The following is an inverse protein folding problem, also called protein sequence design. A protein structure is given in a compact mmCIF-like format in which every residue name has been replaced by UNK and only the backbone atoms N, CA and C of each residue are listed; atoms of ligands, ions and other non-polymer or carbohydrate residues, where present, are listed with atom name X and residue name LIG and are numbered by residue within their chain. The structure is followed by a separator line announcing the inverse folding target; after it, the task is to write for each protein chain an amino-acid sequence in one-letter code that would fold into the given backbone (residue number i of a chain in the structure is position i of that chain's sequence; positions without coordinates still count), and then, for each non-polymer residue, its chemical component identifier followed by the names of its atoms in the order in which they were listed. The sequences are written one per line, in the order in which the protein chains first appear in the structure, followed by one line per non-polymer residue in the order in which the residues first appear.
data_IF_960364260543
#
_entry.id   IF_960364260543
#
_cell.length_a   1.000
_cell.length_b   1.000
_cell.length_c   1.000
_cell.angle_alpha   90.00
_cell.angle_beta   90.00
_cell.angle_gamma   90.00
#
_symmetry.space_group_name_H-M   'P 1'
#
loop_
_entity.id
_entity.type
_entity.pdbx_description
1 polymer ?
#
# COMPACT_ATOMS: atom_id res chain seq x y z
N UNK A 1 -14.50 -12.82 -3.16
CA UNK A 1 -15.64 -13.42 -2.88
C UNK A 1 -15.93 -12.88 -1.27
N UNK A 2 -16.10 -11.74 -0.87
CA UNK A 2 -16.42 -11.36 0.30
C UNK A 2 -17.73 -12.01 0.95
N UNK A 3 -18.58 -12.22 0.12
CA UNK A 3 -19.51 -12.98 0.89
C UNK A 3 -19.49 -14.70 1.27
N UNK A 4 -18.67 -15.19 0.80
CA UNK A 4 -18.26 -16.62 1.10
C UNK A 4 -17.74 -16.77 2.58
N UNK A 5 -17.18 -15.42 3.23
CA UNK A 5 -16.80 -15.28 4.72
C UNK A 5 -18.35 -15.24 5.41
N UNK A 6 -19.16 -14.15 5.82
CA UNK A 6 -20.12 -13.99 6.34
C UNK A 6 -19.97 -12.63 7.26
N UNK A 7 -20.62 -12.39 7.11
CA UNK A 7 -20.60 -11.35 8.60
C UNK A 7 -20.04 -9.96 7.54
N UNK A 8 -19.43 -9.05 8.43
CA UNK A 8 -19.10 -7.80 8.21
C UNK A 8 -17.31 -7.79 8.02
N UNK A 9 -17.32 -7.87 6.60
CA UNK A 9 -15.80 -8.20 5.85
C UNK A 9 -14.93 -6.72 5.99
N UNK A 10 -13.69 -6.67 6.65
CA UNK A 10 -12.45 -5.77 6.10
C UNK A 10 -11.19 -6.54 5.01
N UNK A 11 -10.99 -5.71 4.19
CA UNK A 11 -10.18 -6.33 3.26
C UNK A 11 -8.94 -5.60 3.39
N UNK A 12 -7.43 -6.06 3.49
CA UNK A 12 -6.51 -5.65 3.70
C UNK A 12 -5.10 -5.64 2.87
N UNK A 13 -4.22 -4.84 1.95
CA UNK A 13 -3.54 -4.73 0.98
C UNK A 13 -2.54 -4.26 1.32
N UNK A 14 -1.12 -4.32 0.91
CA UNK A 14 -0.13 -2.73 1.15
C UNK A 14 0.30 -2.57 -0.30
N UNK A 15 1.17 -1.50 -0.19
CA UNK A 15 1.22 -0.85 -1.49
C UNK A 15 3.38 -0.37 -0.91
N UNK A 16 4.20 -0.86 -1.97
CA UNK A 16 5.44 -0.11 -1.85
C UNK A 16 6.10 -0.28 -0.90
N UNK A 17 6.32 -2.06 -0.62
CA UNK A 17 7.21 -2.90 -0.42
C UNK A 17 8.90 -2.74 -0.96
N UNK A 18 8.83 -2.90 -2.01
CA UNK A 18 9.77 -3.31 -3.11
C UNK A 18 10.65 -1.31 -3.26
N UNK A 19 10.09 -0.65 -3.19
CA UNK A 19 10.57 1.09 -3.91
C UNK A 19 11.82 1.08 -2.91
N UNK A 20 12.84 1.47 -3.41
CA UNK A 20 13.93 2.20 -2.96
C UNK A 20 13.95 3.57 -2.09
N UNK A 21 12.31 3.93 -2.26
CA UNK A 21 11.94 5.67 -1.75
C UNK A 21 10.71 5.44 -1.43
N UNK A 22 9.92 6.27 -0.53
CA UNK A 22 8.72 6.63 -0.28
C UNK A 22 8.40 5.71 1.05
N UNK A 23 7.39 5.79 1.78
CA UNK A 23 6.81 4.82 2.54
C UNK A 23 6.31 3.95 2.55
N UNK A 24 5.39 2.84 3.18
CA UNK A 24 5.25 1.77 3.37
C UNK A 24 3.67 2.37 3.23
N UNK A 25 2.96 2.05 2.39
CA UNK A 25 1.31 1.83 2.52
C UNK A 25 0.20 0.60 2.58
N UNK A 26 -0.76 0.27 3.49
CA UNK A 26 -1.57 -0.11 3.60
C UNK A 26 -3.06 0.14 4.00
N UNK A 27 -3.41 -0.23 2.63
CA UNK A 27 -4.79 -0.10 2.83
C UNK A 27 -5.75 -0.71 3.47
N UNK A 28 -7.02 -0.52 4.03
CA UNK A 28 -8.07 -1.53 4.28
C UNK A 28 -9.28 -1.02 4.34
N UNK A 29 -10.51 -1.53 4.08
CA UNK A 29 -11.94 -1.21 3.29
C UNK A 29 -12.62 -2.03 3.57
N UNK A 30 -13.81 -1.61 4.25
CA UNK A 30 -15.09 -2.64 4.79
C UNK A 30 -16.34 -1.95 4.00
N UNK A 31 -16.24 -3.08 2.86
CA UNK A 31 -17.42 -2.75 2.23
C UNK A 31 -18.68 -2.53 2.22
N UNK A 32 -20.00 -1.90 2.01
CA UNK A 32 -21.45 -2.55 2.38
C UNK A 32 -21.60 -3.92 1.63
N UNK A 33 -22.55 -4.83 1.72
CA UNK A 33 -23.47 -6.07 1.15
C UNK A 33 -23.14 -5.42 -0.20
N UNK A 34 -23.18 -6.45 -1.10
CA UNK A 34 -23.26 -6.15 -2.99
C UNK A 34 -22.74 -4.78 -3.31
N UNK A 35 -21.39 -4.53 -2.91
CA UNK A 35 -21.16 -3.25 -3.53
C UNK A 35 -21.14 -3.05 -4.93
N UNK A 36 -21.74 -2.38 -5.63
CA UNK A 36 -21.26 -1.84 -7.12
C UNK A 36 -20.74 -0.94 -7.34
N UNK A 37 -19.43 -1.49 -7.97
CA UNK A 37 -18.38 -1.07 -7.94
C UNK A 37 -17.93 -1.54 -9.65
N UNK A 38 -17.93 -1.06 -10.99
CA UNK A 38 -17.71 -0.55 -12.07
C UNK A 38 -16.37 -0.91 -11.99
N UNK A 39 -15.72 -1.67 -12.78
CA UNK A 39 -14.14 -1.86 -12.97
C UNK A 39 -13.50 -2.06 -11.75
N UNK A 40 -13.90 -2.49 -10.72
CA UNK A 40 -13.35 -2.67 -9.06
C UNK A 40 -13.10 -4.39 -9.42
N UNK A 41 -10.98 -4.45 -9.89
CA UNK A 41 -10.68 -5.85 -9.85
C UNK A 41 -9.03 -5.56 -9.97
N UNK A 42 -8.43 -6.80 -9.75
CA UNK A 42 -7.06 -6.30 -9.57
C UNK A 42 -6.54 -4.79 -10.22
N UNK A 43 -5.79 -4.09 -9.13
CA UNK A 43 -5.13 -2.92 -9.36
C UNK A 43 -4.02 -2.61 -10.31
N UNK A 44 -3.68 -3.49 -10.49
CA UNK A 44 -2.12 -4.06 -11.72
C UNK A 44 -3.22 -3.95 -13.27
N UNK A 45 -4.45 -4.62 -13.22
CA UNK A 45 -4.83 -4.46 -14.36
C UNK A 45 -5.69 -2.96 -14.79
N UNK A 46 -6.16 -2.55 -14.01
CA UNK A 46 -6.72 -0.96 -13.74
C UNK A 46 -5.72 -0.17 -14.37
N UNK A 47 -6.12 0.77 -15.36
CA UNK A 47 -5.16 1.94 -16.07
C UNK A 47 -5.09 3.07 -14.96
N UNK A 48 -4.27 3.80 -14.88
CA UNK A 48 -4.03 4.94 -13.39
C UNK A 48 -5.10 5.97 -13.93
N UNK A 49 -5.77 6.45 -14.80
CA UNK A 49 -7.11 7.45 -14.46
C UNK A 49 -8.30 6.75 -14.23
N UNK A 50 -8.21 5.27 -14.49
CA UNK A 50 -9.00 4.30 -14.30
C UNK A 50 -9.46 4.09 -12.13
N UNK A 51 -8.37 4.12 -11.95
CA UNK A 51 -7.87 4.13 -10.64
C UNK A 51 -8.43 4.66 -9.44
N UNK A 52 -8.48 6.26 -10.18
CA UNK A 52 -8.39 7.31 -9.59
C UNK A 52 -10.31 7.42 -9.18
N UNK A 53 -10.38 7.19 -10.50
CA UNK A 53 -12.24 7.23 -10.40
C UNK A 53 -12.58 6.11 -9.31
N UNK A 54 -11.79 4.50 -9.79
CA UNK A 54 -12.46 3.50 -8.88
C UNK A 54 -12.52 4.06 -7.19
N UNK A 55 -10.86 4.41 -7.03
CA UNK A 55 -11.06 4.99 -5.66
C UNK A 55 -11.55 6.26 -5.26
N UNK A 56 -12.21 6.75 -5.87
CA UNK A 56 -13.17 7.74 -5.21
C UNK A 56 -14.45 7.58 -4.99
N UNK A 57 -15.03 6.38 -5.76
CA UNK A 57 -16.22 5.86 -5.50
C UNK A 57 -16.18 4.91 -4.34
N UNK A 58 -14.67 4.05 -4.48
CA UNK A 58 -14.62 3.33 -2.95
C UNK A 58 -14.84 4.11 -1.73
N UNK A 59 -14.28 5.47 -1.78
CA UNK A 59 -14.09 6.26 -0.59
C UNK A 59 -15.69 6.59 -0.20
N UNK A 60 -16.71 6.52 -1.42
CA UNK A 60 -18.06 7.41 -1.25
C UNK A 60 -18.68 6.43 -0.40
N UNK A 61 -18.52 4.67 -1.04
CA UNK A 61 -19.53 3.98 -0.62
C UNK A 61 -19.14 2.67 0.70
N UNK A 62 -17.71 3.21 1.16
CA UNK A 62 -17.26 2.33 2.18
C UNK A 62 -17.81 2.68 3.58
N UNK A 63 -18.21 1.64 3.92
CA UNK A 63 -18.50 1.34 5.46
C UNK A 63 -17.46 2.81 6.41
N UNK A 64 -16.36 1.85 5.73
CA UNK A 64 -14.86 2.14 6.65
C UNK A 64 -14.07 1.72 5.65
N UNK A 65 -12.90 3.03 5.64
CA UNK A 65 -11.92 2.61 4.85
C UNK A 65 -10.17 4.02 5.10
N UNK A 66 -8.89 3.27 5.53
CA UNK A 66 -8.25 3.57 5.83
C UNK A 66 -6.96 3.52 4.82
N UNK A 67 -5.87 4.37 5.08
CA UNK A 67 -4.31 3.97 4.54
C UNK A 67 -3.50 4.41 5.82
N UNK A 68 -2.88 3.75 5.94
CA UNK A 68 -1.75 3.54 7.01
C UNK A 68 -0.19 3.75 6.68
N UNK A 69 0.66 4.82 6.85
CA UNK A 69 1.54 4.67 6.19
C UNK A 69 2.81 4.36 7.71
N UNK A 70 3.99 3.88 6.66
CA UNK A 70 5.63 3.29 7.98
C UNK A 70 6.38 4.05 7.06
N UNK A 71 7.13 4.98 7.51
CA UNK A 71 8.05 6.15 7.16
C UNK A 71 9.22 5.17 6.95
N UNK A 72 10.28 5.68 6.00
CA UNK A 72 11.36 5.07 5.47
C UNK A 72 12.59 4.94 6.83
N UNK A 73 12.25 6.02 6.94
CA UNK A 73 13.11 5.69 8.65
C UNK A 73 12.30 4.62 9.78
N UNK A 74 11.61 4.21 9.78
CA UNK A 74 11.34 3.04 10.50
C UNK A 74 10.80 1.94 10.16
N UNK A 75 10.99 1.81 8.43
CA UNK A 75 11.27 0.61 7.87
C UNK A 75 12.74 0.41 7.50
N UNK A 76 13.82 1.29 7.91
CA UNK A 76 15.13 1.39 8.14
C UNK A 76 15.25 0.69 9.93
N UNK A 77 14.83 1.55 10.51
CA UNK A 77 14.94 1.35 11.71
C UNK A 77 14.35 -0.91 12.19
N UNK A 78 12.93 -0.93 11.99
CA UNK A 78 12.60 -2.07 12.60
C UNK A 78 12.50 -3.54 11.13
N UNK A 79 12.97 -2.85 10.04
CA UNK A 79 13.00 -3.67 8.92
C UNK A 79 11.32 -3.69 8.47
N UNK A 80 11.39 -4.39 7.38
CA UNK A 80 9.75 -4.80 6.71
C UNK A 80 8.89 -4.69 7.23
N UNK A 81 9.49 -6.69 7.65
CA UNK A 81 8.28 -7.67 8.40
C UNK A 81 7.93 -7.15 9.62
N UNK A 82 8.43 -5.93 10.40
CA UNK A 82 7.98 -5.75 11.22
C UNK A 82 7.06 -4.47 11.04
N UNK A 83 7.39 -3.91 10.07
CA UNK A 83 7.02 -2.36 9.78
C UNK A 83 5.34 -2.74 9.22
N UNK A 84 5.42 -3.95 8.05
CA UNK A 84 3.88 -4.83 7.61
C UNK A 84 3.32 -4.83 8.39
N UNK A 85 3.18 -5.88 9.29
CA UNK A 85 2.75 -6.27 10.85
C UNK A 85 2.15 -4.71 11.90
N UNK A 86 3.12 -3.80 11.76
CA UNK A 86 2.10 -2.59 12.22
C UNK A 86 1.71 -1.96 11.83
N UNK A 87 1.63 -1.82 10.15
CA UNK A 87 0.88 -0.92 9.60
C UNK A 87 0.05 -1.93 9.19
N UNK A 88 -0.67 -3.34 9.40
CA UNK A 88 -1.81 -3.94 9.11
C UNK A 88 -2.60 -3.78 10.15
N UNK A 89 -2.22 -3.68 11.72
CA UNK A 89 -2.41 -3.46 12.91
C UNK A 89 -3.60 -2.04 12.83
N UNK A 90 -2.55 -1.47 12.42
CA UNK A 90 -2.71 0.14 12.70
C UNK A 90 -3.93 0.65 11.66
N UNK A 91 -4.31 -0.21 10.38
CA UNK A 91 -5.13 -0.22 9.88
C UNK A 91 -6.60 -0.19 10.22
N UNK A 92 -5.98 -1.70 11.10
CA UNK A 92 -7.34 -2.60 11.35
C UNK A 92 -8.15 -1.40 12.73
N UNK A 93 -7.01 -1.18 13.60
CA UNK A 93 -7.46 -0.46 14.50
C UNK A 93 -8.07 0.70 14.50
N UNK A 94 -7.82 1.61 12.91
CA UNK A 94 -8.26 2.35 12.63
C UNK A 94 -9.91 2.42 12.01
N UNK A 95 -10.12 1.41 11.61
CA UNK A 95 -11.06 0.74 10.89
C UNK A 95 -12.39 0.58 12.36
N UNK A 96 -11.92 0.00 13.35
CA UNK A 96 -12.25 -0.20 14.54
C UNK A 96 -12.82 0.88 15.28
N UNK A 97 -11.84 1.72 15.06
CA UNK A 97 -12.45 2.98 15.62
C UNK A 97 -13.49 3.87 15.38
N UNK A 98 -13.60 3.88 14.06
CA UNK A 98 -14.20 4.66 13.29
C UNK A 98 -16.20 3.61 13.39
N UNK A 99 -16.07 2.96 14.40
CA UNK A 99 -17.15 1.90 15.10
C UNK A 99 -17.49 0.95 14.62
N UNK A 100 -16.88 0.66 13.32
CA UNK A 100 -16.80 -0.55 12.31
C UNK A 100 -16.34 -1.66 13.05
N UNK A 101 -16.98 -2.84 13.07
CA UNK A 101 -16.50 -4.14 14.11
C UNK A 101 -16.71 -4.83 12.66
N UNK A 102 -15.46 -5.80 12.02
CA UNK A 102 -15.34 -6.90 11.00
C UNK A 102 -15.61 -7.93 11.50
N UNK A 103 -16.17 -8.89 11.41
CA UNK A 103 -15.98 -10.57 11.67
C UNK A 103 -15.46 -11.28 11.17
N UNK A 104 -14.32 -10.57 9.96
CA UNK A 104 -13.29 -11.51 9.00
C UNK A 104 -12.27 -10.01 9.00
N UNK A 105 -11.22 -10.90 8.90
CA UNK A 105 -10.24 -9.78 8.30
C UNK A 105 -9.19 -10.59 6.92
N UNK A 106 -9.55 -10.45 5.65
CA UNK A 106 -9.27 -10.61 4.95
C UNK A 106 -7.76 -10.07 4.61
N UNK A 107 -6.53 -10.94 4.37
CA UNK A 107 -5.25 -10.00 4.08
C UNK A 107 -5.21 -10.89 2.53
N UNK A 108 -4.29 -10.13 1.60
CA UNK A 108 -4.12 -10.58 0.45
C UNK A 108 -2.64 -11.12 0.94
N UNK A 109 -1.99 -11.99 0.39
CA UNK A 109 -0.76 -13.00 0.53
C UNK A 109 -0.12 -13.82 1.71
N UNK A 110 0.69 -14.25 2.30
CA UNK A 110 1.11 -14.75 3.32
C UNK A 110 0.40 -14.36 5.01
N UNK A 111 0.17 -15.20 5.80
CA UNK A 111 -0.07 -15.20 6.68
C UNK A 111 1.15 -13.88 7.75
N UNK A 112 0.45 -13.16 8.53
CA UNK A 112 0.79 -12.07 9.51
C UNK A 112 0.75 -12.75 10.67
N UNK A 113 -0.45 -13.42 11.35
CA UNK A 113 -1.04 -14.00 12.71
C UNK A 113 -0.99 -12.34 13.27
N UNK A 114 -1.73 -11.58 12.42
CA UNK A 114 -1.94 -10.47 13.11
C UNK A 114 -3.21 -10.39 14.61
N UNK A 115 -3.97 -10.96 14.13
CA UNK A 115 -5.71 -11.04 14.46
C UNK A 115 -5.75 -12.48 14.50
N UNK A 116 -6.84 -12.98 15.60
CA UNK A 116 -7.66 -14.02 15.44
C UNK A 116 -8.54 -14.16 14.17
N UNK A 117 -9.03 -12.77 13.90
CA UNK A 117 -10.16 -13.46 12.65
C UNK A 117 -9.16 -13.14 11.35
N UNK A 118 -8.02 -13.44 11.19
CA UNK A 118 -7.08 -13.48 9.82
C UNK A 118 -7.74 -14.78 9.23
N UNK A 119 -7.85 -14.33 7.84
CA UNK A 119 -8.10 -15.44 6.35
C UNK A 119 -7.17 -14.61 5.57
N UNK A 120 -6.53 -15.37 4.99
CA UNK A 120 -5.00 -15.09 4.23
C UNK A 120 -5.58 -15.74 2.79
N UNK A 121 -5.93 -14.92 1.73
CA UNK A 121 -6.39 -14.94 0.06
C UNK A 121 -4.80 -14.83 -0.36
N UNK A 122 -4.69 -16.24 -1.15
CA UNK A 122 -3.48 -15.55 -2.11
C UNK A 122 -4.06 -15.07 -3.60
N UNK A 123 -3.72 -13.86 -4.06
CA UNK A 123 -3.95 -13.27 -4.87
C UNK A 123 -5.16 -12.64 -4.60
N UNK A 124 -5.51 -12.33 -3.46
CA UNK A 124 -7.11 -11.78 -2.94
C UNK A 124 -7.68 -10.67 -3.24
N UNK A 125 -6.70 -9.65 -3.96
CA UNK A 125 -6.85 -8.53 -4.93
C UNK A 125 -7.75 -8.55 -5.92
N UNK A 126 -7.31 -10.25 -6.76
CA UNK A 126 -8.18 -10.45 -7.85
C UNK A 126 -9.33 -11.57 -7.40
N UNK A 127 -9.69 -11.59 -6.54
CA UNK A 127 -10.69 -12.99 -5.57
C UNK A 127 -11.90 -11.68 -4.63
N UNK A 128 -11.54 -11.16 -3.76
CA UNK A 128 -12.19 -10.51 -2.69
C UNK A 128 -12.28 -8.72 -3.13
N UNK A 129 -13.19 -8.17 -2.96
CA UNK A 129 -13.72 -7.46 -3.33
C UNK A 129 -13.23 -5.83 -2.71
N UNK A 130 -12.96 -6.51 -1.19
CA UNK A 130 -12.83 -5.21 -0.01
C UNK A 130 -11.13 -5.21 -0.37
N UNK A 131 -10.34 -6.58 -0.67
CA UNK A 131 -9.18 -6.53 -0.96
C UNK A 131 -8.58 -5.81 -1.99
N UNK A 132 -9.50 -6.28 -2.98
CA UNK A 132 -9.22 -5.42 -4.30
C UNK A 132 -9.09 -3.78 -3.46
N UNK A 133 -10.33 -3.29 -3.30
CA UNK A 133 -11.04 -1.87 -2.40
C UNK A 133 -9.60 -1.97 -2.17
N UNK A 134 -8.79 -1.88 -0.47
CA UNK A 134 -7.81 -2.00 0.00
C UNK A 134 -6.29 -1.62 -1.17
N UNK A 135 -6.68 -2.27 -2.09
CA UNK A 135 -5.29 -2.05 -3.02
C UNK A 135 -5.51 -0.82 -3.91
N UNK A 136 -6.53 -0.62 -4.58
CA UNK A 136 -6.97 0.45 -5.19
C UNK A 136 -6.36 1.58 -4.83
N UNK A 137 -6.97 1.61 -3.41
CA UNK A 137 -7.12 2.69 -2.38
C UNK A 137 -5.68 3.43 -2.32
N UNK A 138 -5.17 2.39 -1.20
CA UNK A 138 -3.74 2.56 -0.74
C UNK A 138 -2.84 3.03 -2.06
N UNK A 139 -2.89 2.24 -3.53
CA UNK A 139 -2.39 2.42 -4.08
C UNK A 139 -2.24 4.17 -4.85
N UNK A 140 -3.77 4.35 -5.05
CA UNK A 140 -4.11 5.88 -5.71
C UNK A 140 -3.40 6.93 -4.23
N UNK A 141 -3.31 7.23 -3.05
CA UNK A 141 -3.19 7.58 -1.77
C UNK A 141 -1.11 7.57 -2.01
N UNK A 142 -0.74 6.85 -2.21
CA UNK A 142 1.04 6.54 -2.20
C UNK A 142 1.13 7.34 -3.45
N UNK A 143 0.94 6.35 -3.86
CA UNK A 143 1.13 7.24 -5.44
C UNK A 143 1.10 8.58 -5.55
N UNK A 144 -0.18 9.42 -5.09
CA UNK A 144 -0.52 10.91 -5.13
C UNK A 144 1.07 11.37 -4.14
N UNK A 145 1.33 10.57 -2.89
CA UNK A 145 2.16 11.09 -2.35
C UNK A 145 3.89 11.27 -2.54
N UNK A 146 3.61 10.23 -3.30
CA UNK A 146 5.12 10.33 -4.37
C UNK A 146 4.93 11.10 -5.61
N UNK A 147 4.32 11.90 -5.83
CA UNK A 147 4.07 12.76 -6.70
C UNK A 147 4.04 14.06 -6.01
N UNK A 148 3.73 14.26 -4.57
CA UNK A 148 4.26 15.23 -3.74
C UNK A 148 5.31 15.23 -3.66
N UNK A 149 6.50 14.23 -3.53
CA UNK A 149 7.94 14.10 -2.98
C UNK A 149 8.90 14.70 -4.54
N UNK A 150 8.18 14.38 -5.76
CA UNK A 150 8.79 14.51 -7.07
C UNK A 150 9.26 16.13 -6.99
N UNK A 151 7.56 17.00 -6.44
CA UNK A 151 8.56 17.96 -6.31
C UNK A 151 9.38 18.77 -5.25
N UNK A 152 9.02 18.09 -4.18
CA UNK A 152 10.33 18.17 -3.43
C UNK A 152 11.58 17.99 -3.51
N UNK A 153 12.13 16.85 -4.20
CA UNK A 153 13.28 16.13 -4.64
C UNK A 153 13.16 15.73 -6.34
N UNK A 154 12.99 16.95 -7.30
CA UNK A 154 12.52 16.92 -8.70
C UNK A 154 14.01 16.06 -8.95
N UNK A 155 15.01 15.77 -8.81
CA UNK A 155 15.95 14.95 -9.49
C UNK A 155 16.00 13.33 -9.37
N UNK A 156 14.99 12.67 -8.57
CA UNK A 156 14.66 11.50 -8.09
C UNK A 156 13.19 11.07 -9.19
N UNK A 157 13.23 12.18 -10.06
CA UNK A 157 11.73 11.34 -10.65
C UNK A 157 10.43 10.43 -10.15
N UNK A 158 10.31 11.17 -8.99
CA UNK A 158 9.39 10.16 -8.05
C UNK A 158 8.17 10.11 -8.66
N UNK A 159 7.67 11.15 -9.46
CA UNK A 159 6.31 11.28 -9.89
C UNK A 159 6.14 10.23 -11.04
N UNK A 160 7.32 9.91 -11.79
CA UNK A 160 7.41 8.81 -12.63
C UNK A 160 7.45 7.58 -12.29
N UNK A 161 8.77 7.40 -11.24
CA UNK A 161 9.21 6.03 -10.92
C UNK A 161 8.44 5.14 -9.40
N UNK A 162 7.94 6.26 -9.20
CA UNK A 162 6.94 6.05 -7.78
C UNK A 162 8.04 5.77 -6.82
N UNK A 163 9.20 5.66 -6.44
CA UNK A 163 10.38 5.44 -5.28
C UNK A 163 11.23 3.61 -5.83
N UNK A 164 10.17 3.12 -6.98
CA UNK A 164 11.04 1.89 -7.51
C UNK A 164 12.28 2.43 -8.42
N UNK A 165 13.15 1.00 -8.31
CA UNK A 165 14.44 1.13 -8.85
C UNK A 165 14.44 1.07 -10.58
N UNK A 166 14.05 2.02 -10.90
CA UNK A 166 13.95 2.37 -12.35
C UNK A 166 15.93 2.99 -12.62
N UNK A 167 16.57 2.83 -13.46
CA UNK A 167 17.81 3.30 -14.29
C UNK A 167 17.93 4.08 -13.97
N UNK A 168 16.86 5.36 -14.24
CA UNK A 168 16.84 6.70 -14.35
C UNK A 168 17.06 6.97 -12.91
N UNK A 169 16.48 6.62 -11.94
CA UNK A 169 16.28 6.41 -10.08
C UNK A 169 17.55 6.05 -9.62
N UNK A 170 18.22 4.90 -10.41
CA UNK A 170 19.56 4.35 -10.10
C UNK A 170 20.43 5.61 -9.75
N UNK A 171 20.64 6.31 -11.40
CA UNK A 171 21.96 6.55 -12.01
C UNK A 171 21.49 8.40 -10.92
N UNK A 172 20.07 8.42 -10.55
CA UNK A 172 19.87 10.19 -9.53
C UNK A 172 20.58 9.88 -8.13
N UNK A 173 20.28 8.40 -7.66
CA UNK A 173 21.34 8.16 -6.35
C UNK A 173 22.42 8.36 -6.72
N UNK A 174 23.28 7.91 -7.86
CA UNK A 174 25.13 7.77 -7.96
C UNK A 174 25.32 9.45 -8.10
N UNK A 175 24.25 10.38 -8.61
CA UNK A 175 24.67 11.74 -8.85
C UNK A 175 24.50 12.71 -7.52
N UNK A 176 23.26 12.27 -7.06
CA UNK A 176 23.05 13.47 -6.25
C UNK A 176 22.65 12.75 -4.59
N UNK A 177 23.38 11.17 -4.27
CA UNK A 177 22.85 10.63 -2.94
C UNK A 177 21.54 10.56 -2.95
N UNK A 178 21.35 10.25 -1.43
CA UNK A 178 20.05 9.48 -1.27
C UNK A 178 19.19 11.04 -0.71
N UNK A 179 18.14 10.98 -0.89
CA UNK A 179 17.08 12.13 0.25
C UNK A 179 16.56 11.16 1.27
N UNK A 180 16.15 12.35 1.85
CA UNK A 180 15.83 12.06 3.15
C UNK A 180 14.17 10.75 3.28
N UNK A 181 14.01 10.74 1.94
CA UNK A 181 13.17 9.90 1.58
C UNK A 181 12.89 8.70 1.51
N UNK A 182 14.66 8.27 1.29
CA UNK A 182 15.15 6.91 0.35
C UNK A 182 15.31 6.19 1.57
N UNK A 183 15.27 4.90 1.57
CA UNK A 183 15.06 3.60 2.75
C UNK A 183 16.81 3.32 2.32
N UNK A 184 17.49 3.41 3.49
CA UNK A 184 19.15 3.29 3.39
C UNK A 184 19.65 1.91 2.99
N UNK A 185 18.86 1.48 3.95
CA UNK A 185 19.18 -0.22 4.15
C UNK A 185 18.43 -0.63 2.42
N UNK A 186 17.81 -0.23 1.98
CA UNK A 186 17.20 -1.12 0.79
C UNK A 186 18.44 -0.17 -0.80
N UNK A 187 19.18 0.96 -0.65
CA UNK A 187 20.01 1.72 -1.57
C UNK A 187 21.63 0.98 -1.10
N UNK A 188 22.29 0.31 -0.69
CA UNK A 188 23.63 -0.10 -0.11
C UNK A 188 24.14 -0.87 -1.37
N UNK A 189 23.24 -1.37 -2.51
CA UNK A 189 24.18 -1.73 -3.75
C UNK A 189 24.47 -0.60 -4.64
N UNK A 190 23.97 0.63 -4.55
CA UNK A 190 24.06 2.16 -5.20
C UNK A 190 25.03 3.05 -4.39
N UNK A 191 24.99 3.07 -3.61
CA UNK A 191 26.00 3.70 -2.80
C UNK A 191 27.43 4.10 -2.23
N UNK A 192 27.73 2.60 -2.23
CA UNK A 192 29.06 2.34 -2.24
C UNK A 192 30.20 3.06 -3.74
N UNK A 193 30.56 3.63 -3.59
CA UNK A 193 31.89 4.13 -4.24
C UNK A 193 32.21 2.73 -4.76
N UNK A 194 32.41 2.17 -5.71
CA UNK A 194 33.41 1.14 -6.38
C UNK A 194 34.96 1.31 -5.97
N UNK A 195 35.36 1.05 -4.80
CA UNK A 195 36.75 0.47 -4.46
C UNK A 195 37.63 0.23 -5.62
N UNK A 196 37.53 0.21 -6.61
CA UNK A 196 38.60 -0.32 -7.59
C UNK A 196 38.90 0.85 -8.72
#
# INVERSE_FOLDING_TARGET
NDIAHGGLVVGLDEVGRGPLAGPLAVGAVVLPDQPHIPGLNDSKQVKPESREVIAGRIKEIALAWTVQYVSPEDIDAIGMTASLLHAFRAALAEVESAGVKPDTVLLDGNPLHMDPREVNVVKGDGKCASIAAASIVAKVERDALMCEYARQYPEYDFSSNKGYASAAHIQAIKDHGLSPIHRASFCHAFTQESLF
#
